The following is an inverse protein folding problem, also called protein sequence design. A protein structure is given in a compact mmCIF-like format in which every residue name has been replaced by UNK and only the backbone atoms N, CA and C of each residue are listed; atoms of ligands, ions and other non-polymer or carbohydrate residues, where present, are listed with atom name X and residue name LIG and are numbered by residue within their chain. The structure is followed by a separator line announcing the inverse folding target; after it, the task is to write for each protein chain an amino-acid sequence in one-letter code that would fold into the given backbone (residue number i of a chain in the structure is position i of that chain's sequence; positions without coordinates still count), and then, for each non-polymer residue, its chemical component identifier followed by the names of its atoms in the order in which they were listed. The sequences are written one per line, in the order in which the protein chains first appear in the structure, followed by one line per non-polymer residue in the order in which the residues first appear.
data_IF_506519187133
#
_entry.id   IF_506519187133
#
_cell.length_a   1.000
_cell.length_b   1.000
_cell.length_c   1.000
_cell.angle_alpha   90.00
_cell.angle_beta   90.00
_cell.angle_gamma   90.00
#
_symmetry.space_group_name_H-M   'P 1'
#
loop_
_entity.id
_entity.type
_entity.pdbx_description
1 polymer ?
#
# COMPACT_ATOMS: atom_id res chain seq x y z
N UNK A 1 5.95 -16.52 10.97
CA UNK A 1 4.37 -16.66 11.41
C UNK A 1 4.20 -15.16 10.98
N UNK A 2 3.46 -14.71 9.63
CA UNK A 2 2.94 -13.24 9.43
C UNK A 2 2.19 -12.40 10.90
N UNK A 3 1.52 -13.36 11.86
CA UNK A 3 0.39 -12.80 12.54
C UNK A 3 1.45 -12.59 13.74
N UNK A 4 2.41 -12.83 14.15
CA UNK A 4 4.00 -12.77 15.07
C UNK A 4 4.41 -11.09 14.47
N UNK A 5 4.91 -10.62 12.79
CA UNK A 5 5.41 -9.66 12.48
C UNK A 5 4.04 -8.56 12.53
N UNK A 6 2.63 -8.89 12.36
CA UNK A 6 2.00 -7.85 12.78
C UNK A 6 1.58 -7.66 14.24
N UNK A 7 1.68 -8.27 14.96
CA UNK A 7 1.74 -7.87 16.23
C UNK A 7 2.99 -6.71 16.82
N UNK A 8 4.03 -7.43 16.34
CA UNK A 8 5.25 -6.44 16.69
C UNK A 8 5.42 -5.40 15.90
N UNK A 9 4.66 -5.20 14.57
CA UNK A 9 4.81 -3.84 13.87
C UNK A 9 3.45 -2.86 14.58
N UNK A 10 2.41 -3.59 15.09
CA UNK A 10 1.69 -3.11 16.04
C UNK A 10 2.11 -2.42 16.87
N UNK A 11 2.94 -3.38 17.95
CA UNK A 11 3.54 -2.65 19.02
C UNK A 11 4.47 -1.60 19.02
N UNK A 12 5.35 -1.63 17.87
CA UNK A 12 6.38 -0.54 17.32
C UNK A 12 5.73 0.53 17.46
N UNK A 13 4.41 0.69 16.46
CA UNK A 13 4.13 1.61 15.93
C UNK A 13 3.51 2.55 17.30
N UNK A 14 2.95 1.75 18.01
CA UNK A 14 1.70 2.43 19.18
C UNK A 14 2.73 3.25 19.86
N UNK A 15 4.00 3.68 20.01
CA UNK A 15 5.05 4.71 20.70
C UNK A 15 5.00 6.10 20.42
N UNK A 16 4.25 6.94 20.79
CA UNK A 16 4.23 8.33 20.80
C UNK A 16 5.65 9.17 19.94
N UNK A 17 6.42 8.26 20.23
CA UNK A 17 7.83 8.68 19.63
C UNK A 17 8.34 7.89 19.02
N UNK A 18 8.00 6.99 18.37
CA UNK A 18 8.14 6.22 17.16
C UNK A 18 8.28 6.98 16.25
N UNK A 19 9.82 6.66 15.17
CA UNK A 19 9.77 7.69 13.95
C UNK A 19 10.57 6.41 13.04
N UNK A 20 11.14 7.08 11.51
CA UNK A 20 11.70 5.99 10.87
C UNK A 20 12.88 5.15 11.46
N UNK A 21 13.72 5.63 12.04
CA UNK A 21 14.90 5.43 12.65
C UNK A 21 14.50 3.72 13.61
N UNK A 22 13.29 3.84 14.34
CA UNK A 22 13.28 3.14 14.94
C UNK A 22 12.51 1.68 13.88
N UNK A 23 12.07 1.98 13.52
CA UNK A 23 11.27 1.13 12.36
C UNK A 23 12.63 0.29 11.50
N UNK A 24 13.68 0.97 10.72
CA UNK A 24 14.82 0.91 10.25
C UNK A 24 15.57 0.15 11.38
N UNK A 25 15.89 0.21 12.97
CA UNK A 25 16.23 -0.44 13.49
C UNK A 25 16.02 -2.25 13.80
N UNK A 26 14.72 -2.15 13.87
CA UNK A 26 13.83 -3.59 13.53
C UNK A 26 14.31 -4.03 12.29
N UNK A 27 13.73 -3.42 11.45
CA UNK A 27 14.39 -4.47 9.95
C UNK A 27 15.35 -4.97 9.99
N UNK A 28 16.35 -3.94 10.05
CA UNK A 28 17.96 -4.16 9.98
C UNK A 28 18.29 -5.47 10.86
N UNK A 29 17.21 -5.64 12.59
CA UNK A 29 17.12 -6.71 12.93
C UNK A 29 17.05 -8.23 12.30
N UNK A 30 15.64 -8.16 11.59
CA UNK A 30 15.15 -9.07 10.32
C UNK A 30 15.90 -9.23 9.48
N UNK A 31 16.86 -9.07 9.44
CA UNK A 31 18.16 -9.54 8.27
C UNK A 31 18.04 -8.53 7.04
N UNK A 32 17.30 -7.72 7.05
CA UNK A 32 17.26 -6.57 5.54
C UNK A 32 18.59 -5.62 6.17
N UNK A 33 18.61 -5.40 4.74
CA UNK A 33 20.29 -4.94 4.72
C UNK A 33 19.79 -3.09 3.90
N UNK A 34 19.55 -3.42 2.95
CA UNK A 34 19.14 -2.07 2.33
C UNK A 34 17.50 -1.41 3.16
N UNK A 35 17.64 -0.63 4.01
CA UNK A 35 16.75 0.01 4.54
C UNK A 35 16.77 1.35 4.52
N UNK A 36 16.47 2.48 4.12
CA UNK A 36 16.88 3.76 3.58
C UNK A 36 15.18 4.26 4.60
N UNK A 37 15.75 5.26 5.20
CA UNK A 37 15.02 6.46 6.09
C UNK A 37 15.43 7.33 5.78
N UNK A 38 14.12 8.33 5.19
CA UNK A 38 14.31 9.87 4.91
C UNK A 38 12.92 10.54 5.57
N UNK A 39 13.85 11.42 6.08
CA UNK A 39 12.58 12.40 6.64
C UNK A 39 12.11 13.67 5.68
N UNK A 40 10.73 14.09 5.68
CA UNK A 40 10.29 14.54 4.59
C UNK A 40 8.65 15.96 5.23
N UNK A 41 9.80 17.13 5.07
CA UNK A 41 8.34 18.22 5.78
C UNK A 41 8.13 18.75 4.78
N UNK A 42 6.33 18.59 4.94
CA UNK A 42 5.60 19.10 4.44
C UNK A 42 4.31 20.22 5.24
N UNK A 43 3.54 20.80 4.15
CA UNK A 43 2.84 22.10 4.77
C UNK A 43 2.27 22.13 6.05
N UNK A 44 1.99 20.76 6.60
CA UNK A 44 1.26 20.34 7.90
C UNK A 44 1.81 19.71 9.06
N UNK A 45 3.49 19.64 8.62
CA UNK A 45 3.86 18.65 9.91
C UNK A 45 5.25 18.06 8.99
N UNK A 46 5.73 17.00 9.74
CA UNK A 46 6.93 16.36 8.86
C UNK A 46 6.58 14.71 9.05
N UNK A 47 7.43 13.88 8.45
CA UNK A 47 7.21 12.43 8.44
C UNK A 47 8.53 11.45 8.35
N UNK A 48 8.70 10.44 8.39
CA UNK A 48 9.77 9.70 7.82
C UNK A 48 9.28 8.43 7.27
N UNK A 49 10.00 8.60 5.90
CA UNK A 49 9.87 7.82 4.76
C UNK A 49 10.69 6.36 5.27
N UNK A 50 10.14 4.88 5.18
CA UNK A 50 10.80 3.83 5.38
C UNK A 50 10.63 3.26 4.01
N UNK A 51 12.05 3.42 3.19
CA UNK A 51 11.95 2.44 1.85
C UNK A 51 13.15 1.34 2.40
N UNK A 52 12.39 0.13 1.96
CA UNK A 52 13.48 -1.52 1.88
C UNK A 52 13.09 -2.07 0.42
N UNK A 53 14.12 -2.31 0.50
CA UNK A 53 15.08 -3.72 -1.02
C UNK A 53 14.83 -4.38 -0.40
N UNK A 54 14.36 -5.69 -0.87
CA UNK A 54 15.23 -7.23 -0.55
C UNK A 54 15.12 -7.71 -1.81
N UNK A 55 16.37 -7.45 -2.80
CA UNK A 55 16.77 -8.45 -3.61
C UNK A 55 16.33 -9.92 -4.05
N UNK A 56 15.42 -9.89 -4.86
CA UNK A 56 15.24 -11.52 -5.45
C UNK A 56 16.41 -12.45 -6.32
N UNK A 57 16.48 -13.60 -5.81
CA UNK A 57 17.75 -14.38 -6.25
C UNK A 57 18.15 -14.18 -7.58
N UNK A 58 17.03 -13.85 -8.91
CA UNK A 58 17.21 -13.36 -9.89
C UNK A 58 16.47 -12.62 -9.98
N UNK A 59 16.08 -11.76 -9.44
CA UNK A 59 16.04 -10.00 -9.38
C UNK A 59 17.02 -9.33 -10.01
N UNK A 60 15.93 -7.90 -11.09
CA UNK A 60 17.21 -6.77 -11.40
C UNK A 60 18.04 -6.20 -10.48
N UNK A 61 17.95 -6.22 -9.22
CA UNK A 61 19.20 -5.61 -8.36
C UNK A 61 20.16 -6.48 -8.17
N UNK A 62 19.90 -7.77 -8.65
CA UNK A 62 20.98 -9.19 -8.23
C UNK A 62 21.29 -9.33 -9.73
N UNK A 63 21.30 -8.86 -11.18
CA UNK A 63 21.73 -8.49 -12.18
C UNK A 63 20.72 -9.55 -13.08
N UNK A 64 19.43 -10.18 -12.48
CA UNK A 64 18.61 -11.17 -13.23
C UNK A 64 17.63 -10.26 -14.06
N UNK A 65 16.32 -11.03 -14.22
CA UNK A 65 15.22 -10.12 -15.17
C UNK A 65 14.03 -10.48 -14.55
N UNK A 66 13.90 -11.26 -13.23
CA UNK A 66 12.52 -11.30 -12.59
C UNK A 66 12.04 -10.24 -11.99
N UNK A 67 10.94 -10.03 -12.10
CA UNK A 67 10.08 -8.73 -12.11
C UNK A 67 10.11 -8.27 -10.49
N UNK A 68 10.22 -7.12 -10.12
CA UNK A 68 10.07 -6.09 -8.99
C UNK A 68 8.59 -5.70 -8.71
N UNK A 69 8.13 -6.57 -7.36
CA UNK A 69 7.00 -5.91 -6.89
C UNK A 69 7.31 -4.55 -6.32
N UNK A 70 6.62 -3.72 -6.05
CA UNK A 70 5.99 -2.75 -5.18
C UNK A 70 5.37 -3.11 -4.12
N UNK A 71 5.60 -2.51 -2.80
CA UNK A 71 4.29 -2.51 -1.92
C UNK A 71 4.42 -1.51 -1.09
N UNK A 72 3.21 -0.79 -0.97
CA UNK A 72 3.28 0.68 -0.51
C UNK A 72 2.10 0.72 0.93
N UNK A 73 2.51 0.78 2.02
CA UNK A 73 1.51 1.17 2.98
C UNK A 73 0.91 2.51 2.90
N UNK A 74 -0.20 2.80 2.34
CA UNK A 74 -0.88 4.25 2.88
C UNK A 74 -1.29 4.31 3.69
N UNK A 75 -1.20 5.50 4.20
CA UNK A 75 -1.88 6.58 5.84
C UNK A 75 -1.90 7.91 5.14
N UNK A 76 -2.64 8.66 5.96
CA UNK A 76 -2.40 10.03 6.57
C UNK A 76 -1.11 9.90 7.70
N UNK A 77 -1.69 8.98 8.84
CA UNK A 77 -0.35 8.81 10.06
C UNK A 77 -0.99 8.01 10.81
N UNK A 78 -0.16 7.50 11.62
CA UNK A 78 -0.39 6.33 12.62
C UNK A 78 -0.98 6.59 13.99
N UNK A 79 -0.81 8.16 14.04
CA UNK A 79 -1.18 8.87 15.41
C UNK A 79 -1.89 9.88 14.84
N UNK A 80 -2.93 10.51 15.97
CA UNK A 80 -3.16 11.83 15.80
C UNK A 80 -2.99 12.55 17.11
N UNK A 81 -1.78 12.26 17.55
CA UNK A 81 -1.74 12.47 18.89
C UNK A 81 -1.27 14.53 18.52
N UNK A 82 -1.58 15.40 20.25
CA UNK A 82 -2.18 14.76 21.11
C UNK A 82 -3.61 14.83 21.39
N UNK A 83 -4.47 14.79 20.01
CA UNK A 83 -5.90 15.23 19.80
C UNK A 83 -6.20 13.94 19.94
N UNK A 84 -5.69 12.77 19.61
CA UNK A 84 -6.24 11.17 20.09
C UNK A 84 -4.83 10.46 20.54
N UNK A 85 -5.21 9.58 21.46
CA UNK A 85 -4.15 9.02 22.44
C UNK A 85 -4.36 7.54 21.93
N UNK A 86 -2.99 7.15 21.41
CA UNK A 86 -3.09 5.79 20.90
C UNK A 86 -2.70 5.78 19.01
N UNK A 87 -2.48 4.38 18.74
CA UNK A 87 -2.68 4.23 17.49
C UNK A 87 -4.03 4.31 17.30
N UNK A 88 -4.03 5.25 15.90
CA UNK A 88 -5.27 5.15 15.08
C UNK A 88 -5.29 4.13 13.85
N UNK A 89 -6.96 4.32 13.61
CA UNK A 89 -7.12 3.02 12.31
C UNK A 89 -6.18 3.17 11.20
N UNK A 90 -6.55 4.17 10.97
CA UNK A 90 -5.27 4.51 9.54
C UNK A 90 -3.97 4.05 9.67
N UNK A 91 -3.44 3.71 10.57
CA UNK A 91 -2.00 3.55 10.89
C UNK A 91 -2.20 2.11 10.31
N UNK A 92 -3.28 1.37 9.82
CA UNK A 92 -3.34 -0.54 9.74
C UNK A 92 -2.63 -0.81 8.25
N UNK A 93 -2.49 0.45 7.24
CA UNK A 93 -1.68 0.04 6.13
C UNK A 93 -0.19 0.23 5.96
N UNK A 94 0.39 0.97 6.79
CA UNK A 94 1.48 1.31 7.34
C UNK A 94 1.95 0.09 7.93
N UNK A 95 1.52 -0.14 9.08
CA UNK A 95 1.97 -1.69 9.59
C UNK A 95 1.41 -2.71 8.92
N UNK A 96 1.18 -2.79 7.86
CA UNK A 96 0.84 -4.25 6.78
C UNK A 96 2.38 -3.97 6.36
N UNK A 97 2.62 -2.86 5.98
CA UNK A 97 3.98 -2.61 5.20
C UNK A 97 5.03 -3.09 5.65
N UNK A 98 5.06 -2.31 7.50
CA UNK A 98 6.14 -3.00 8.05
C UNK A 98 6.18 -4.37 8.47
N UNK A 99 5.08 -4.55 8.57
CA UNK A 99 4.98 -6.57 8.92
C UNK A 99 5.03 -7.28 7.75
N UNK A 100 5.02 -6.60 6.37
CA UNK A 100 5.36 -7.35 5.43
C UNK A 100 7.01 -7.30 5.46
N UNK A 101 7.53 -6.33 5.35
CA UNK A 101 9.00 -6.32 5.10
C UNK A 101 9.57 -7.20 6.70
N UNK A 102 9.24 -7.38 7.65
CA UNK A 102 9.74 -8.04 8.98
C UNK A 102 9.41 -9.32 8.44
N UNK A 103 8.93 -10.29 7.92
CA UNK A 103 8.40 -11.22 7.43
C UNK A 103 9.36 -11.64 6.48
N UNK A 104 9.33 -10.84 5.53
CA UNK A 104 10.11 -11.18 4.15
C UNK A 104 11.70 -11.26 4.79
N UNK A 105 11.82 -10.41 5.43
CA UNK A 105 13.54 -10.11 5.75
C UNK A 105 13.70 -11.21 6.64
N UNK A 106 12.65 -12.11 7.69
CA UNK A 106 12.50 -13.10 8.56
C UNK A 106 12.97 -14.23 7.53
N UNK A 107 12.26 -14.25 6.37
CA UNK A 107 12.57 -15.29 5.78
C UNK A 107 13.70 -15.16 4.60
N UNK A 108 14.05 -14.14 4.04
CA UNK A 108 15.43 -14.06 3.43
C UNK A 108 16.49 -14.29 4.46
N UNK A 109 16.51 -14.18 5.83
CA UNK A 109 17.71 -14.02 6.98
C UNK A 109 17.78 -15.95 7.09
N UNK A 110 16.86 -16.72 6.95
CA UNK A 110 17.07 -18.15 6.73
C UNK A 110 16.87 -18.79 5.57
N UNK A 111 17.19 -18.17 4.36
CA UNK A 111 17.93 -19.11 3.61
C UNK A 111 16.75 -19.10 2.21
N UNK A 112 15.17 -18.49 2.47
CA UNK A 112 13.92 -18.12 1.83
C UNK A 112 14.11 -17.08 0.64
N UNK A 113 14.74 -17.05 -0.35
CA UNK A 113 15.36 -15.91 -1.27
C UNK A 113 13.94 -16.31 -2.53
N UNK A 114 13.32 -14.90 -2.05
CA UNK A 114 12.26 -15.02 -3.70
C UNK A 114 13.31 -14.87 -4.81
N UNK A 115 11.96 -14.74 -6.11
CA UNK A 115 12.78 -15.19 -7.41
C UNK A 115 13.08 -13.45 -7.32
N UNK A 116 12.18 -12.70 -7.12
CA UNK A 116 12.09 -11.50 -8.04
C UNK A 116 12.23 -10.24 -6.78
N UNK A 117 12.55 -9.20 -6.92
CA UNK A 117 12.78 -8.33 -5.83
C UNK A 117 11.58 -8.01 -5.53
N UNK A 118 11.80 -7.19 -4.55
CA UNK A 118 10.16 -6.54 -3.21
C UNK A 118 11.06 -4.97 -2.92
N UNK A 119 10.19 -4.16 -3.65
CA UNK A 119 10.62 -2.58 -2.89
C UNK A 119 9.04 -2.80 -1.99
N UNK A 120 9.43 -2.27 -0.46
CA UNK A 120 8.45 -1.78 0.55
C UNK A 120 8.88 -0.20 0.94
N UNK A 121 7.91 0.31 0.49
CA UNK A 121 7.35 1.99 1.24
C UNK A 121 6.16 1.83 2.49
N UNK A 122 6.50 2.94 3.35
CA UNK A 122 5.40 3.57 4.04
C UNK A 122 5.79 4.66 4.80
N UNK A 123 5.34 5.98 5.51
CA UNK A 123 5.82 6.51 6.09
C UNK A 123 5.33 6.82 7.67
N UNK A 124 5.94 7.08 8.45
CA UNK A 124 6.11 7.44 9.93
C UNK A 124 5.47 8.52 10.42
N UNK A 125 4.30 9.12 11.01
CA UNK A 125 3.73 10.13 11.41
C UNK A 125 3.23 9.99 12.96
N UNK A 126 3.83 10.09 13.83
CA UNK A 126 2.66 10.12 15.02
C UNK A 126 2.14 10.50 15.90
N UNK A 127 1.49 11.72 14.88
CA UNK A 127 0.75 13.00 15.17
C UNK A 127 0.62 13.56 14.31
N UNK A 128 -0.18 13.11 12.97
CA UNK A 128 -0.83 13.72 11.80
C UNK A 128 -2.06 14.07 12.23
N UNK A 129 -1.89 15.49 11.44
CA UNK A 129 -3.62 16.17 11.64
C UNK A 129 -4.74 15.40 11.37
N UNK A 130 -6.14 15.76 11.67
CA UNK A 130 -7.04 15.50 11.26
C UNK A 130 -8.03 16.30 10.04
N UNK A 131 -8.70 15.67 9.08
CA UNK A 131 -9.64 16.26 8.29
C UNK A 131 -10.61 15.82 7.84
N UNK A 132 -11.56 17.01 7.67
CA UNK A 132 -12.95 16.95 8.01
C UNK A 132 -13.34 15.89 6.45
N UNK A 133 -13.98 15.26 6.99
CA UNK A 133 -14.70 14.06 5.98
C UNK A 133 -16.16 13.30 5.93
N UNK A 134 -16.91 12.77 4.54
CA UNK A 134 -18.15 12.13 5.17
C UNK A 134 -18.51 10.85 5.01
N UNK A 135 -18.55 9.33 5.30
CA UNK A 135 -19.24 9.72 6.54
C UNK A 135 -18.72 10.21 7.66
N UNK A 136 -17.42 10.33 8.25
CA UNK A 136 -16.36 10.21 9.23
C UNK A 136 -14.99 10.51 9.42
N UNK A 137 -14.46 11.45 9.65
CA UNK A 137 -13.33 12.60 9.48
C UNK A 137 -11.93 11.46 8.95
N UNK A 138 -11.57 11.94 8.13
CA UNK A 138 -10.56 11.54 8.02
C UNK A 138 -9.52 11.59 8.61
N UNK A 139 -8.13 11.06 8.47
CA UNK A 139 -6.62 11.34 9.07
C UNK A 139 -6.36 12.40 7.69
N UNK A 140 -5.92 13.52 8.18
CA UNK A 140 -4.74 14.04 7.59
C UNK A 140 -3.76 13.67 7.33
N UNK A 141 -2.66 14.30 6.31
CA UNK A 141 -0.98 13.65 6.40
C UNK A 141 -0.21 15.29 6.33
N UNK A 142 0.66 14.86 6.86
CA UNK A 142 1.61 16.02 7.30
C UNK A 142 2.50 16.53 5.83
N UNK A 143 2.10 16.05 4.53
CA UNK A 143 2.35 16.06 3.37
C UNK A 143 1.44 16.18 2.16
N UNK A 144 1.73 16.39 1.04
CA UNK A 144 1.32 16.78 0.12
C UNK A 144 0.88 15.14 -0.71
N UNK A 145 -0.06 14.76 -1.52
CA UNK A 145 -0.02 13.31 -1.96
C UNK A 145 0.77 13.26 -3.09
N UNK A 146 1.60 14.05 -3.65
CA UNK A 146 2.73 14.50 -4.83
C UNK A 146 3.70 14.29 -4.38
N UNK A 147 4.18 14.64 -2.98
CA UNK A 147 5.42 14.37 -2.64
C UNK A 147 5.01 13.15 -1.77
N UNK A 148 4.23 12.58 -1.13
CA UNK A 148 4.13 11.04 -0.85
C UNK A 148 4.32 10.39 -2.40
N UNK A 149 3.60 10.21 -3.16
CA UNK A 149 3.95 9.67 -4.12
C UNK A 149 5.46 9.12 -4.27
N UNK A 150 5.89 10.69 -4.47
CA UNK A 150 7.53 10.87 -5.11
C UNK A 150 8.21 9.96 -4.32
N UNK A 151 8.12 9.80 -2.96
CA UNK A 151 8.36 9.27 -1.69
C UNK A 151 8.10 7.55 -1.82
N UNK A 152 7.08 6.94 -2.13
CA UNK A 152 6.71 5.78 -1.98
C UNK A 152 7.01 5.18 -3.37
N UNK A 153 7.24 5.54 -4.76
CA UNK A 153 7.02 5.25 -6.15
C UNK A 153 8.18 5.55 -6.60
N UNK A 154 8.94 4.37 -7.40
CA UNK A 154 10.03 4.47 -8.05
C UNK A 154 10.14 3.85 -9.38
N UNK A 155 10.61 3.81 -10.56
CA UNK A 155 10.61 3.63 -11.53
C UNK A 155 10.82 2.23 -11.85
N UNK A 156 11.61 1.61 -10.92
CA UNK A 156 12.26 0.23 -11.22
C UNK A 156 10.88 -1.09 -10.96
N UNK A 157 9.69 -0.76 -10.66
CA UNK A 157 8.44 -1.22 -9.85
C UNK A 157 7.90 -1.77 -11.11
N UNK A 158 7.71 -3.20 -11.30
CA UNK A 158 6.65 -3.86 -12.92
C UNK A 158 5.70 -3.98 -12.24
N UNK A 159 5.06 -3.86 -10.89
CA UNK A 159 3.53 -3.47 -10.29
C UNK A 159 3.61 -3.25 -8.71
N UNK A 160 2.34 -2.32 -8.43
CA UNK A 160 2.34 -2.23 -7.42
C UNK A 160 1.01 -2.74 -6.59
N UNK A 161 1.05 -3.49 -5.64
CA UNK A 161 0.22 -3.18 -4.17
C UNK A 161 -0.11 -2.24 -3.49
N UNK A 162 -0.87 -1.47 -3.59
CA UNK A 162 -1.54 -0.38 -2.25
C UNK A 162 -1.68 -0.82 -1.40
N UNK A 163 -2.03 -0.50 -0.29
CA UNK A 163 -2.33 -1.34 1.16
C UNK A 163 -2.95 -0.21 1.87
N UNK A 164 -3.79 0.17 2.04
CA UNK A 164 -4.77 1.26 2.99
C UNK A 164 -5.62 0.56 3.56
N UNK A 165 -6.35 1.52 4.59
CA UNK A 165 -7.57 1.23 5.62
C UNK A 165 -8.60 2.44 4.79
N UNK A 166 -9.34 1.44 4.21
CA UNK A 166 -10.02 2.10 3.62
C UNK A 166 -11.99 1.58 4.46
N UNK A 167 -11.90 1.94 5.45
CA UNK A 167 -12.78 1.71 6.51
C UNK A 167 -13.70 3.19 6.40
N UNK A 168 -13.56 4.29 6.07
CA UNK A 168 -13.94 5.46 6.47
C UNK A 168 -15.55 5.43 5.17
N UNK A 169 -15.59 4.37 4.40
CA UNK A 169 -16.97 4.51 3.66
C UNK A 169 -17.56 3.71 3.27
N UNK A 170 -18.83 4.01 2.47
CA UNK A 170 -19.99 2.69 3.03
C UNK A 170 -20.24 1.89 1.56
N UNK A 171 -19.03 2.01 0.22
CA UNK A 171 -18.72 1.80 -0.31
C UNK A 171 -18.29 -0.06 -0.37
N UNK A 172 -17.51 -0.12 0.62
CA UNK A 172 -17.48 -2.02 0.80
C UNK A 172 -17.48 -2.16 2.37
N UNK A 173 -18.64 -2.68 2.89
CA UNK A 173 -19.05 -2.95 3.63
C UNK A 173 -18.70 -4.63 4.01
N UNK A 174 -16.95 -4.88 3.90
CA UNK A 174 -16.93 -6.22 4.26
C UNK A 174 -15.65 -6.30 5.53
N UNK A 175 -15.85 -7.28 6.86
CA UNK A 175 -14.81 -6.88 7.10
C UNK A 175 -13.56 -8.33 6.71
N UNK A 176 -12.17 -7.50 6.96
CA UNK A 176 -11.29 -8.42 6.28
C UNK A 176 -10.39 -7.71 5.14
N UNK A 177 -9.89 -8.13 4.38
CA UNK A 177 -9.86 -7.19 3.17
C UNK A 177 -10.28 -7.47 1.48
N UNK A 178 -10.01 -6.08 1.07
CA UNK A 178 -10.56 -6.20 -0.05
C UNK A 178 -9.43 -5.91 -1.31
N UNK A 179 -9.28 -6.00 -2.86
CA UNK A 179 -8.56 -5.62 -3.99
C UNK A 179 -9.68 -5.20 -4.79
N UNK A 180 -8.90 -3.98 -5.20
CA UNK A 180 -9.70 -3.47 -6.11
C UNK A 180 -9.46 -3.95 -7.82
N UNK A 181 -10.28 -3.66 -8.91
CA UNK A 181 -9.53 -3.56 -10.15
C UNK A 181 -8.27 -3.13 -10.61
N UNK A 182 -7.49 -3.90 -11.29
CA UNK A 182 -6.21 -3.23 -11.88
C UNK A 182 -5.63 -1.66 -12.29
N UNK A 183 -5.05 -0.56 -12.07
CA UNK A 183 -5.22 0.70 -12.66
C UNK A 183 -4.12 0.77 -13.46
N UNK A 184 -4.04 0.74 -14.60
CA UNK A 184 -2.58 0.93 -15.47
C UNK A 184 -2.48 1.97 -16.20
N UNK A 185 -1.98 3.05 -16.42
CA UNK A 185 -2.26 4.31 -17.01
C UNK A 185 -3.09 5.03 -17.31
N UNK A 186 -4.40 5.15 -16.48
CA UNK A 186 -5.80 5.99 -16.66
C UNK A 186 -6.63 5.00 -16.92
N UNK A 187 -6.41 3.40 -17.05
CA UNK A 187 -7.15 2.74 -17.54
C UNK A 187 -7.79 1.89 -16.06
N UNK A 188 -9.27 1.79 -15.99
CA UNK A 188 -9.86 0.59 -14.86
C UNK A 188 -10.22 -0.80 -15.46
N UNK A 189 -9.01 -2.10 -15.63
CA UNK A 189 -8.70 -3.17 -16.33
C UNK A 189 -9.35 -4.15 -15.95
N UNK A 190 -10.08 -5.35 -16.11
CA UNK A 190 -10.70 -6.29 -15.58
C UNK A 190 -9.49 -6.91 -14.49
N UNK A 191 -10.28 -7.30 -13.25
CA UNK A 191 -9.81 -7.81 -11.91
C UNK A 191 -8.40 -9.03 -12.33
N UNK A 192 -7.55 -9.37 -11.63
CA UNK A 192 -6.89 -10.55 -12.11
C UNK A 192 -7.29 -11.69 -11.22
N UNK A 193 -7.92 -12.36 -12.21
CA UNK A 193 -7.68 -14.12 -11.59
C UNK A 193 -6.78 -14.45 -11.10
N UNK A 194 -5.88 -14.47 -10.99
CA UNK A 194 -4.50 -14.47 -10.16
C UNK A 194 -4.72 -13.90 -8.55
N UNK A 195 -4.89 -12.41 -8.79
CA UNK A 195 -4.68 -12.02 -7.67
C UNK A 195 -6.27 -12.24 -6.82
N UNK A 196 -7.11 -13.00 -7.16
CA UNK A 196 -8.29 -13.37 -6.78
C UNK A 196 -8.40 -14.69 -6.17
N UNK A 197 -7.39 -15.78 -7.19
CA UNK A 197 -6.84 -17.50 -6.66
C UNK A 197 -5.80 -16.94 -5.44
N UNK A 198 -5.25 -15.86 -5.23
CA UNK A 198 -4.17 -15.79 -4.14
C UNK A 198 -5.15 -14.99 -2.95
N UNK A 199 -6.11 -14.44 -3.29
CA UNK A 199 -6.93 -14.16 -2.22
C UNK A 199 -7.68 -15.24 -1.41
N UNK A 200 -8.26 -16.34 -2.26
CA UNK A 200 -8.86 -17.33 -1.99
C UNK A 200 -8.02 -18.25 -1.13
N UNK A 201 -6.64 -18.34 -1.59
CA UNK A 201 -6.06 -19.44 -0.74
C UNK A 201 -5.76 -19.08 0.05
N UNK A 202 -5.74 -18.06 0.48
CA UNK A 202 -5.21 -17.24 1.62
C UNK A 202 -6.11 -16.99 3.02
N UNK A 203 -7.16 -16.67 2.36
CA UNK A 203 -8.21 -16.67 3.28
C UNK A 203 -9.36 -17.75 3.70
N UNK A 204 -9.58 -18.58 2.70
CA UNK A 204 -10.40 -19.44 2.75
C UNK A 204 -11.35 -19.12 2.26
N UNK A 205 -12.01 -18.09 1.57
CA UNK A 205 -13.39 -17.63 1.24
C UNK A 205 -13.35 -17.12 -0.05
N UNK A 206 -14.43 -16.79 -0.82
CA UNK A 206 -14.27 -16.24 -2.20
C UNK A 206 -13.90 -14.90 -1.70
N UNK A 207 -12.99 -14.10 -3.12
CA UNK A 207 -12.37 -12.92 -2.86
C UNK A 207 -13.35 -11.62 -3.08
N UNK A 208 -13.24 -10.44 -2.63
CA UNK A 208 -13.63 -9.40 -2.01
C UNK A 208 -13.31 -8.28 -3.37
N UNK A 209 -13.78 -8.23 -4.22
CA UNK A 209 -13.37 -6.67 -4.77
C UNK A 209 -13.94 -5.43 -4.68
N UNK A 210 -13.66 -4.42 -4.32
CA UNK A 210 -14.26 -2.84 -3.79
C UNK A 210 -14.27 -2.28 -5.83
N UNK A 211 -15.41 -2.08 -5.56
CA UNK A 211 -15.40 -0.54 -7.08
C UNK A 211 -14.76 0.65 -6.55
N UNK A 212 -14.16 0.53 -8.03
CA UNK A 212 -13.48 2.25 -8.34
C UNK A 212 -14.25 2.99 -8.80
N UNK A 213 -14.27 4.62 -9.41
CA UNK A 213 -14.29 5.68 -9.97
C UNK A 213 -13.31 6.31 -10.70
N UNK A 214 -13.77 6.46 -11.68
CA UNK A 214 -12.79 7.10 -13.08
C UNK A 214 -12.08 8.20 -11.36
N UNK A 215 -12.78 9.05 -11.44
CA UNK A 215 -12.13 10.03 -9.72
C UNK A 215 -10.99 9.52 -9.12
N UNK A 216 -11.45 8.36 -8.74
CA UNK A 216 -10.38 7.51 -7.55
C UNK A 216 -8.57 7.18 -8.07
N UNK A 217 -9.09 6.92 -9.61
CA UNK A 217 -7.02 6.88 -10.26
C UNK A 217 -6.85 8.52 -10.85
N UNK A 218 -7.44 9.36 -10.75
CA UNK A 218 -6.82 11.01 -10.91
C UNK A 218 -6.02 11.17 -9.39
N UNK A 219 -5.63 12.83 -9.63
CA UNK A 219 -4.52 13.19 -8.72
C UNK A 219 -5.33 13.33 -7.93
N UNK A 220 -5.20 13.82 -6.29
CA UNK A 220 -5.64 14.04 -5.16
C UNK A 220 -6.04 15.75 -5.09
N UNK A 221 -5.13 16.42 -5.49
CA UNK A 221 -4.63 17.84 -5.86
C UNK A 221 -5.96 18.61 -7.27
N UNK A 222 -6.82 17.40 -7.47
CA UNK A 222 -7.94 17.97 -8.03
C UNK A 222 -9.47 18.17 -7.81
N UNK A 223 -8.72 18.38 -6.09
CA UNK A 223 -10.14 18.76 -5.42
C UNK A 223 -11.57 18.10 -5.96
N UNK A 224 -11.40 16.82 -6.49
CA UNK A 224 -12.89 15.78 -6.35
C UNK A 224 -12.89 14.98 -5.64
N UNK A 225 -14.35 14.33 -5.03
CA UNK A 225 -13.91 13.07 -4.47
C UNK A 225 -13.21 12.11 -4.85
N UNK A 226 -12.80 10.96 -3.90
CA UNK A 226 -12.02 9.56 -3.47
C UNK A 226 -12.49 9.33 -2.80
N UNK A 227 -12.63 7.55 -3.19
CA UNK A 227 -12.88 6.78 -1.71
C UNK A 227 -11.92 7.03 -0.02
N UNK A 228 -10.58 6.98 -1.15
CA UNK A 228 -8.98 7.13 -0.07
C UNK A 228 -8.17 7.44 -0.78
N UNK A 229 -7.06 6.95 -0.18
CA UNK A 229 -5.75 7.27 -0.62
C UNK A 229 -4.83 6.00 -1.72
N UNK A 230 -6.00 4.62 -1.42
CA UNK A 230 -5.34 3.78 -2.27
C UNK A 230 -5.29 3.36 -3.40
N UNK A 231 -5.52 4.29 -4.25
CA UNK A 231 -5.26 4.39 -5.76
C UNK A 231 -4.30 5.63 -6.35
N UNK A 232 -4.07 6.41 -5.06
CA UNK A 232 -2.93 7.30 -5.66
C UNK A 232 -1.72 6.86 -6.18
N UNK A 233 -0.90 5.81 -5.76
CA UNK A 233 0.00 5.27 -6.88
C UNK A 233 0.08 5.04 -8.18
N UNK A 234 -1.08 4.92 -9.04
CA UNK A 234 -1.31 4.90 -10.07
C UNK A 234 -1.40 6.13 -10.88
N UNK A 235 -1.42 7.60 -10.38
CA UNK A 235 -1.05 9.11 -11.03
C UNK A 235 0.26 9.17 -10.87
N UNK A 236 1.53 7.74 -10.32
CA UNK A 236 2.51 8.48 -10.15
C UNK A 236 3.65 7.60 -10.84
N UNK A 237 2.78 6.21 -11.51
CA UNK A 237 3.73 4.97 -12.27
C UNK A 237 2.94 4.51 -13.39
N UNK A 238 3.49 4.21 -14.55
CA UNK A 238 3.39 3.41 -15.58
C UNK A 238 2.97 1.74 -15.28
N UNK A 239 3.33 1.71 -13.82
CA UNK A 239 3.26 -0.26 -13.36
C UNK A 239 1.74 -0.03 -13.13
N UNK A 240 1.19 -1.48 -13.38
CA UNK A 240 -0.66 -1.90 -12.91
C UNK A 240 -0.18 -1.59 -11.52
N UNK A 241 -1.15 -0.95 -10.93
CA UNK A 241 -1.98 -0.98 -9.63
C UNK A 241 -2.95 -1.15 -9.10
N UNK A 242 -2.71 -1.81 -7.47
CA UNK A 242 -4.24 -2.53 -7.22
C UNK A 242 -4.04 -2.34 -5.49
N UNK A 243 -5.17 -1.64 -5.39
CA UNK A 243 -5.76 -1.61 -3.73
C UNK A 243 -5.77 -2.65 -3.19
N UNK A 244 -4.88 -2.65 -1.76
CA UNK A 244 -4.94 -4.00 -1.00
C UNK A 244 -5.87 -3.12 -0.04
N UNK A 245 -7.89 -2.95 0.10
CA UNK A 245 -8.34 -2.31 0.88
C UNK A 245 -8.37 -3.08 2.41
N UNK A 246 -7.89 -2.52 3.70
CA UNK A 246 -8.18 -2.85 4.81
C UNK A 246 -9.66 -2.47 5.00
N UNK A 247 -10.64 -3.14 5.71
CA UNK A 247 -12.22 -3.21 5.05
C UNK A 247 -12.93 -3.69 6.65
N UNK A 248 -14.28 -2.95 6.77
CA UNK A 248 -14.91 -3.43 7.80
C UNK A 248 -16.42 -3.17 7.52
N UNK A 249 -16.99 -3.55 8.14
CA UNK A 249 -18.85 -3.54 7.93
C UNK A 249 -19.06 -2.15 8.36
N UNK A 250 -18.61 -1.23 8.87
CA UNK A 250 -19.53 -0.32 8.99
C UNK A 250 -18.38 0.75 9.32
N UNK A 251 -19.02 2.42 8.77
CA UNK A 251 -17.68 2.92 8.67
C UNK A 251 -16.98 3.32 10.06
N UNK A 252 -15.39 3.40 9.89
CA UNK A 252 -14.46 3.81 10.88
C UNK A 252 -13.82 5.03 10.71
N UNK A 253 -13.79 5.97 11.77
CA UNK A 253 -12.95 7.17 11.48
C UNK A 253 -11.69 6.62 10.86
N UNK A 254 -10.96 7.35 10.52
CA UNK A 254 -9.65 6.92 10.03
C UNK A 254 -8.64 7.52 11.95
N UNK A 255 -8.68 8.35 12.13
CA UNK A 255 -8.09 8.84 13.64
C UNK A 255 -9.01 8.29 15.00
N UNK A 256 -9.78 6.71 14.77
CA UNK A 256 -10.70 6.37 15.15
C UNK A 256 -9.51 5.60 16.56
N UNK A 257 -9.10 5.02 17.96
CA UNK A 257 -8.11 4.74 18.24
C UNK A 257 -8.89 3.10 18.96
N UNK A 258 -7.61 2.40 19.07
CA UNK A 258 -8.54 0.67 19.33
C UNK A 258 -9.22 0.17 17.75
N UNK A 259 -9.40 0.64 17.00
CA UNK A 259 -10.16 0.28 15.79
C UNK A 259 -9.19 -0.60 14.66
N UNK A 260 -7.85 -0.81 15.13
CA UNK A 260 -6.95 -1.91 14.72
C UNK A 260 -7.03 -3.13 14.54
N UNK A 261 -7.41 -3.91 13.50
CA UNK A 261 -8.00 -5.33 13.72
C UNK A 261 -6.52 -6.57 13.35
N UNK A 262 -5.47 -6.84 14.33
CA UNK A 262 -4.94 -7.39 13.51
C UNK A 262 -4.61 -9.10 12.75
N UNK A 263 -5.82 -9.79 12.80
CA UNK A 263 -6.12 -10.83 11.82
C UNK A 263 -6.22 -10.08 10.61
N UNK A 264 -7.09 -9.33 10.45
CA UNK A 264 -8.00 -8.66 9.09
C UNK A 264 -6.34 -8.16 7.99
N UNK A 265 -5.04 -7.32 8.92
CA UNK A 265 -3.94 -6.71 8.70
C UNK A 265 -2.89 -8.25 8.22
N UNK A 266 -3.40 -9.29 9.04
CA UNK A 266 -2.39 -10.80 9.08
C UNK A 266 -2.95 -11.17 7.22
N UNK A 267 -3.92 -10.99 7.24
CA UNK A 267 -4.52 -11.46 5.58
C UNK A 267 -3.75 -11.18 4.73
N UNK A 268 -3.85 -9.55 4.99
CA UNK A 268 -3.42 -8.54 3.70
C UNK A 268 -1.57 -8.47 3.53
N UNK A 269 -0.93 -9.22 4.65
CA UNK A 269 0.31 -9.20 4.91
C UNK A 269 0.81 -10.96 3.90
N UNK A 270 -0.11 -11.78 4.27
CA UNK A 270 0.22 -13.09 4.14
C UNK A 270 -0.66 -12.91 2.12
N UNK A 271 -1.48 -12.33 1.82
CA UNK A 271 -1.65 -11.63 0.76
C UNK A 271 -0.32 -11.15 -0.23
N UNK A 272 -0.17 -10.28 0.47
CA UNK A 272 0.98 -9.64 -0.25
C UNK A 272 2.58 -10.15 -0.21
N UNK A 273 2.97 -11.03 0.53
CA UNK A 273 4.05 -11.86 0.49
C UNK A 273 3.55 -13.10 -0.94
N UNK A 274 2.32 -13.64 -0.79
CA UNK A 274 1.91 -14.56 -1.59
C UNK A 274 2.38 -13.82 -2.98
N UNK A 275 1.81 -12.72 -3.23
CA UNK A 275 2.10 -12.11 -4.37
C UNK A 275 2.72 -11.93 -4.46
N UNK A 276 4.12 -11.79 -4.03
CA UNK A 276 5.57 -11.43 -4.11
C UNK A 276 6.01 -12.15 -4.64
N UNK A 277 5.91 -13.85 -3.68
CA UNK A 277 6.67 -14.74 -4.54
C UNK A 277 6.18 -14.94 -5.48
N UNK A 278 4.98 -15.53 -5.92
CA UNK A 278 4.29 -15.83 -7.40
C UNK A 278 4.27 -14.78 -8.51
N UNK A 279 4.63 -13.49 -8.43
CA UNK A 279 4.73 -12.73 -9.55
C UNK A 279 6.34 -12.45 -9.62
N UNK A 280 7.19 -12.56 -9.05
CA UNK A 280 8.45 -13.06 -9.00
C UNK A 280 8.77 -14.38 -9.78
N UNK A 281 7.94 -15.04 -9.82
CA UNK A 281 7.81 -16.23 -10.31
C UNK A 281 7.29 -16.20 -11.98
N UNK A 282 6.47 -14.95 -12.43
CA UNK A 282 5.98 -15.20 -13.42
C UNK A 282 4.84 -15.97 -13.74
N UNK A 283 3.97 -15.94 -12.22
CA UNK A 283 3.13 -16.70 -12.14
C UNK A 283 1.94 -16.04 -11.84
N UNK A 284 2.04 -15.10 -11.76
CA UNK A 284 0.57 -13.73 -11.57
C UNK A 284 0.84 -12.46 -12.58
N UNK A 285 -0.05 -12.48 -12.90
CA UNK A 285 -0.63 -11.64 -13.96
C UNK A 285 -1.20 -10.51 -13.12
N UNK A 286 -0.86 -8.81 -13.29
CA UNK A 286 -1.89 -7.56 -12.41
C UNK A 286 -2.80 -7.61 -13.86
N UNK A 287 -2.54 -7.52 -15.21
CA UNK A 287 -3.24 -7.02 -16.31
C UNK A 287 -3.18 -7.96 -17.50
N UNK A 288 -4.22 -8.50 -18.25
CA UNK A 288 -3.99 -8.89 -19.58
C UNK A 288 -2.71 -7.81 -20.51
N UNK A 289 -1.70 -8.23 -20.89
CA UNK A 289 -1.01 -7.46 -21.66
C UNK A 289 -1.61 -7.32 -23.38
N UNK A 290 -2.49 -8.28 -24.01
CA UNK A 290 -2.78 -7.83 -25.12
C UNK A 290 -3.99 -7.40 -24.86
N UNK A 291 -4.95 -7.93 -24.04
CA UNK A 291 -6.40 -6.83 -23.56
C UNK A 291 -5.72 -5.36 -23.50
N UNK A 292 -4.34 -4.82 -23.08
CA UNK A 292 -4.64 -3.84 -22.45
C UNK A 292 -3.84 -3.17 -23.85
N UNK A 293 -3.20 -3.78 -24.63
CA UNK A 293 -2.66 -3.12 -25.98
C UNK A 293 -3.79 -3.05 -27.08
N UNK A 294 -4.79 -3.64 -27.06
CA UNK A 294 -6.35 -3.82 -27.65
C UNK A 294 -6.60 -2.59 -27.03
N UNK A 295 -7.13 -2.46 -26.00
CA UNK A 295 -7.60 -1.27 -25.43
C UNK A 295 -7.02 0.58 -25.84
N UNK A 296 -5.79 0.23 -26.11
CA UNK A 296 -4.80 1.38 -26.21
C UNK A 296 -5.11 1.31 -27.77
N UNK A 297 -4.95 0.39 -28.66
CA UNK A 297 -5.56 0.49 -30.05
C UNK A 297 -6.85 0.92 -30.69
N UNK A 298 -7.71 0.44 -29.56
CA UNK A 298 -9.23 1.31 -30.08
C UNK A 298 -9.47 2.51 -29.57
N UNK A 299 -9.00 2.49 -28.50
CA UNK A 299 -9.42 4.11 -27.42
C UNK A 299 -8.41 4.90 -26.81
N UNK A 300 -6.95 4.67 -27.79
CA UNK A 300 -5.52 5.79 -27.18
C UNK A 300 -5.26 5.48 -25.43
N UNK A 301 -4.22 5.96 -25.19
CA UNK A 301 -3.69 6.13 -23.94
C UNK A 301 -4.79 7.73 -22.95
N UNK A 302 -4.72 6.77 -21.70
CA UNK A 302 -5.70 7.66 -20.57
C UNK A 302 -4.90 8.22 -19.74
N UNK A 303 -3.65 8.34 -20.12
CA UNK A 303 -2.23 8.81 -19.24
C UNK A 303 -2.41 10.28 -18.93
N UNK A 304 -3.30 10.91 -19.66
CA UNK A 304 -3.69 12.51 -19.27
C UNK A 304 -4.64 12.55 -17.63
N UNK A 305 -5.48 11.10 -17.66
CA UNK A 305 -6.56 11.37 -16.14
C UNK A 305 -5.29 11.46 -14.97
N UNK A 306 -4.19 10.66 -14.98
CA UNK A 306 -2.58 10.98 -14.33
C UNK A 306 -2.28 12.14 -14.01
N UNK A 307 -2.72 13.65 -14.30
CA UNK A 307 -2.36 15.01 -14.07
C UNK A 307 -3.11 15.93 -13.39
N UNK A 308 -2.76 16.93 -13.23
CA UNK A 308 -4.10 18.11 -12.79
C UNK A 308 -4.72 18.85 -13.56
N UNK A 309 -5.06 17.75 -14.69
CA UNK A 309 -5.96 18.02 -15.83
C UNK A 309 -5.07 19.20 -16.83
N UNK A 310 -5.74 19.80 -17.29
CA UNK A 310 -5.47 21.03 -17.99
C UNK A 310 -6.30 22.14 -16.85
N UNK A 311 -5.14 22.87 -16.46
CA UNK A 311 -5.29 23.91 -15.91
C UNK A 311 -5.17 25.24 -16.83
N UNK A 312 -6.58 25.99 -17.01
CA UNK A 312 -6.92 26.74 -17.66
C UNK A 312 -6.84 27.87 -16.77
#
# INVERSE_FOLDING_TARGET
MSLKWTIEAIDLLSSPKVNGQDVKEVLVKTGLKDVEVKSVTGPNGKTDFVKVWIPGKEGKRSGGTAPTLGIVGRLGGIGARPERLGLVSDADGGIAAVATAMLLGDMYSKGDILKGDVFISTHICPDAPTQPHDPVPFMGSPIDMAMANKEEITGELDAVLSIDTTRGNRVINHRGFAISPTVKEGWILRVSEDLLSIMSYITGKMPVVFPITMQDITPYGNDVYHLNSIMQPCTATSAPVVGVALTSEVPVPGCATGATQAMDIDEAVRFSVEVAKYYGEGKVSFYDAAEFDRLISLYGYMRHLQTLGKIK
#
